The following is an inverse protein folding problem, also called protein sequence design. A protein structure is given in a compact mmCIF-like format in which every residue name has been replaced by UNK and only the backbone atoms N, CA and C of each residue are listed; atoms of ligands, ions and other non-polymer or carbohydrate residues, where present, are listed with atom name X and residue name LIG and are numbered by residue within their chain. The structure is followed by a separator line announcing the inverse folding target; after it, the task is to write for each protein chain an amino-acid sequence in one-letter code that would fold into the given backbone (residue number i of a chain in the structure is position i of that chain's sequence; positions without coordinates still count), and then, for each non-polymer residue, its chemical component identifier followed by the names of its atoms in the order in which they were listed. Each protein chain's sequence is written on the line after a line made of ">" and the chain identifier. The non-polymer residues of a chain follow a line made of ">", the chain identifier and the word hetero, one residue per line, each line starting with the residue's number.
data_IF_716187115154
#
_entry.id   IF_716187115154
#
_cell.length_a   1.000
_cell.length_b   1.000
_cell.length_c   1.000
_cell.angle_alpha   90.00
_cell.angle_beta   90.00
_cell.angle_gamma   90.00
#
_symmetry.space_group_name_H-M   'P 1'
#
loop_
_entity.id
_entity.type
_entity.pdbx_description
1 polymer ?
#
# COMPACT_ATOMS: atom_id res chain seq x y z
N UNK A 1 6.65 -23.95 -12.11
CA UNK A 1 6.59 -23.51 -10.54
C UNK A 1 5.40 -23.40 -9.58
N UNK A 2 4.21 -23.44 -10.04
CA UNK A 2 2.90 -23.23 -9.25
C UNK A 2 2.39 -25.05 -8.45
N UNK A 3 3.18 -26.23 -9.63
CA UNK A 3 2.91 -27.11 -9.18
C UNK A 3 3.97 -27.60 -7.62
N UNK A 4 4.93 -27.06 -7.72
CA UNK A 4 5.85 -27.58 -6.45
C UNK A 4 5.33 -26.63 -5.20
N UNK A 5 4.79 -25.65 -5.38
CA UNK A 5 4.44 -24.89 -4.17
C UNK A 5 2.93 -24.94 -3.45
N UNK A 6 2.56 -26.36 -3.78
CA UNK A 6 1.11 -27.47 -3.55
C UNK A 6 1.76 -28.21 -2.47
N UNK A 7 2.98 -28.60 -2.46
CA UNK A 7 3.80 -29.69 -1.80
C UNK A 7 4.54 -28.88 -0.65
N UNK A 8 4.63 -29.30 0.79
CA UNK A 8 5.45 -28.99 1.50
C UNK A 8 7.63 -28.86 1.28
N UNK A 9 7.19 -30.12 0.63
CA UNK A 9 8.87 -30.56 0.20
C UNK A 9 8.83 -29.74 -1.24
N UNK A 10 8.51 -29.32 -2.05
CA UNK A 10 8.60 -28.58 -3.15
C UNK A 10 8.66 -27.37 -2.45
N UNK A 11 7.88 -26.14 -1.89
CA UNK A 11 7.96 -25.24 -1.05
C UNK A 11 9.55 -25.33 -0.80
N UNK A 12 10.06 -25.96 0.42
CA UNK A 12 10.96 -26.05 0.95
C UNK A 12 12.13 -26.12 -0.39
N UNK A 13 12.30 -26.80 -1.26
CA UNK A 13 12.88 -26.77 -2.42
C UNK A 13 12.85 -25.51 -3.48
N UNK A 14 11.82 -24.82 -3.68
CA UNK A 14 11.80 -23.19 -4.35
C UNK A 14 12.20 -22.68 -3.04
N UNK A 15 12.07 -22.68 -1.86
CA UNK A 15 13.16 -21.55 -0.88
C UNK A 15 14.27 -21.64 -0.45
N UNK A 16 14.76 -22.84 -0.86
CA UNK A 16 16.46 -22.97 -0.69
C UNK A 16 17.50 -23.02 -2.17
N UNK A 17 16.54 -23.42 -3.49
CA UNK A 17 17.12 -22.99 -4.18
C UNK A 17 16.55 -21.59 -5.44
N UNK A 18 15.75 -20.58 -4.82
CA UNK A 18 15.19 -19.71 -4.94
C UNK A 18 15.93 -18.74 -5.88
N UNK A 19 17.15 -18.86 -6.23
CA UNK A 19 17.80 -18.17 -6.94
C UNK A 19 18.11 -19.10 -8.58
N UNK A 20 18.28 -20.41 -8.48
CA UNK A 20 17.73 -21.26 -9.87
C UNK A 20 16.65 -20.96 -10.30
N UNK A 21 15.60 -21.27 -9.17
CA UNK A 21 14.09 -20.92 -9.39
C UNK A 21 13.60 -19.94 -9.99
N UNK A 22 14.27 -18.53 -9.73
CA UNK A 22 13.81 -17.35 -10.04
C UNK A 22 15.08 -17.03 -11.30
N UNK A 23 15.71 -17.60 -11.87
CA UNK A 23 16.78 -17.73 -12.86
C UNK A 23 17.31 -15.93 -12.48
N UNK A 24 18.05 -15.82 -10.97
CA UNK A 24 18.54 -14.94 -10.15
C UNK A 24 17.44 -13.60 -10.40
N UNK A 25 16.27 -13.50 -10.34
CA UNK A 25 15.74 -12.64 -10.15
C UNK A 25 14.84 -11.79 -9.01
N UNK A 26 15.02 -12.90 -7.98
CA UNK A 26 14.70 -12.40 -6.31
C UNK A 26 16.38 -13.03 -6.03
N UNK A 27 15.93 -11.31 -4.85
CA UNK A 27 17.23 -11.77 -3.67
C UNK A 27 16.84 -11.56 -3.12
N UNK A 28 17.61 -12.23 -1.86
CA UNK A 28 17.24 -12.83 -0.11
C UNK A 28 16.99 -11.62 0.16
N UNK A 29 17.69 -10.70 -0.04
CA UNK A 29 17.81 -9.28 0.77
C UNK A 29 17.95 -7.70 0.09
N UNK A 30 17.83 -7.19 -0.49
CA UNK A 30 18.31 -6.21 -1.31
C UNK A 30 19.20 -5.39 -0.13
N UNK A 31 20.12 -4.80 -1.11
CA UNK A 31 20.79 -3.69 -0.31
C UNK A 31 20.45 -2.44 -0.23
N UNK A 32 20.51 -1.76 0.56
CA UNK A 32 20.26 -0.42 1.08
C UNK A 32 20.36 0.36 0.21
N UNK A 33 21.52 0.36 -0.57
CA UNK A 33 21.44 1.39 -1.91
C UNK A 33 20.35 0.82 -2.82
N UNK A 34 20.18 -0.59 -3.28
CA UNK A 34 18.92 -0.85 -3.99
C UNK A 34 17.67 -0.48 -3.91
N UNK A 35 17.39 -0.22 -1.93
CA UNK A 35 16.29 0.03 -1.37
C UNK A 35 15.75 1.97 -1.98
N UNK A 36 17.13 2.00 -1.49
CA UNK A 36 17.42 4.10 -1.88
C UNK A 36 16.82 4.36 -3.23
N UNK A 37 17.20 3.45 -4.08
CA UNK A 37 17.40 3.51 -5.73
C UNK A 37 16.00 3.04 -6.08
N UNK A 38 15.35 2.06 -5.57
CA UNK A 38 14.18 1.61 -6.20
C UNK A 38 12.79 2.50 -5.72
N UNK A 39 12.12 2.50 -6.84
CA UNK A 39 11.04 3.80 -7.09
C UNK A 39 9.43 2.73 -7.29
N UNK A 40 8.04 3.11 -6.68
CA UNK A 40 7.28 2.45 -7.84
C UNK A 40 6.29 3.20 -8.48
N UNK A 41 5.84 3.16 -9.25
CA UNK A 41 4.66 3.58 -10.05
C UNK A 41 3.34 2.48 -10.26
N UNK A 42 2.51 3.52 -9.93
CA UNK A 42 0.83 2.46 -10.29
C UNK A 42 0.31 3.50 -10.68
N UNK A 43 -0.64 2.74 -11.75
CA UNK A 43 -1.59 3.43 -12.52
C UNK A 43 -2.72 3.08 -12.52
N UNK A 44 -3.79 3.64 -12.34
CA UNK A 44 -5.37 2.94 -12.69
C UNK A 44 -5.90 4.02 -13.34
N UNK A 45 -6.89 3.08 -14.07
CA UNK A 45 -8.02 3.85 -14.74
C UNK A 45 -9.17 3.30 -14.48
N UNK A 46 -9.56 4.11 -13.76
CA UNK A 46 -11.16 4.42 -12.80
C UNK A 46 -12.34 4.80 -14.48
N UNK A 47 -13.02 3.62 -14.43
CA UNK A 47 -14.40 4.14 -16.01
C UNK A 47 -16.04 3.91 -15.19
N UNK A 48 -16.11 4.80 -15.19
CA UNK A 48 -17.75 5.31 -14.72
C UNK A 48 -18.82 5.76 -15.70
N UNK A 49 -20.17 6.14 -15.19
CA UNK A 49 -21.01 6.86 -16.17
C UNK A 49 -21.22 8.05 -15.42
N UNK A 50 -21.38 9.49 -15.48
CA UNK A 50 -21.73 10.93 -15.12
C UNK A 50 -22.70 11.24 -15.60
N UNK A 51 -23.69 11.52 -15.36
CA UNK A 51 -25.39 12.04 -16.35
C UNK A 51 -25.12 11.39 -17.66
N UNK A 52 -25.21 10.10 -17.73
CA UNK A 52 -25.86 9.52 -18.77
C UNK A 52 -23.81 9.08 -19.78
N UNK A 53 -23.46 9.85 -19.75
CA UNK A 53 -22.09 9.66 -20.05
C UNK A 53 -20.67 8.88 -19.50
N UNK A 54 -19.95 8.56 -20.63
CA UNK A 54 -18.88 7.23 -19.97
C UNK A 54 -18.10 8.11 -19.51
N UNK A 55 -17.77 8.21 -18.12
CA UNK A 55 -15.93 9.03 -17.81
C UNK A 55 -15.00 8.08 -17.39
N UNK A 56 -13.38 9.02 -17.71
CA UNK A 56 -12.64 7.61 -17.21
C UNK A 56 -12.03 8.83 -16.83
N UNK A 57 -11.33 8.72 -15.51
CA UNK A 57 -10.13 9.20 -14.83
C UNK A 57 -9.35 8.27 -14.88
N UNK A 58 -7.99 9.15 -14.64
CA UNK A 58 -6.48 8.13 -14.27
C UNK A 58 -5.86 8.67 -13.14
N UNK A 59 -5.46 7.76 -12.44
CA UNK A 59 -5.39 7.76 -11.19
C UNK A 59 -3.27 7.48 -11.13
N UNK A 60 -2.52 8.59 -11.03
CA UNK A 60 -0.80 7.89 -10.80
C UNK A 60 -0.93 7.67 -9.03
N UNK A 61 -0.07 6.62 -8.82
CA UNK A 61 0.79 6.90 -7.66
C UNK A 61 2.53 6.49 -7.71
N UNK A 62 3.00 7.62 -7.19
CA UNK A 62 4.53 7.13 -6.85
C UNK A 62 5.22 7.17 -5.90
N UNK A 63 6.28 6.57 -6.11
CA UNK A 63 7.10 6.58 -4.73
C UNK A 63 7.83 5.93 -3.96
N UNK A 64 8.57 5.87 -3.13
CA UNK A 64 10.11 5.46 -3.14
C UNK A 64 10.27 3.29 -2.99
N UNK A 65 10.88 2.81 -2.65
CA UNK A 65 10.83 1.42 -2.81
C UNK A 65 9.42 1.05 -1.61
N UNK A 66 8.76 -0.13 -2.82
CA UNK A 66 7.25 -0.17 -2.03
C UNK A 66 6.99 -1.28 -1.18
N UNK A 67 8.61 -2.18 -1.14
CA UNK A 67 8.61 -3.23 -0.37
C UNK A 67 8.97 -2.78 1.03
N UNK A 68 9.81 -2.15 1.76
CA UNK A 68 10.43 -1.36 2.34
C UNK A 68 9.71 -0.03 3.14
N UNK A 69 10.79 0.94 2.09
CA UNK A 69 10.41 1.87 2.55
C UNK A 69 8.91 2.41 2.64
N UNK A 70 7.83 2.35 1.02
CA UNK A 70 6.70 2.73 1.32
C UNK A 70 5.57 2.08 2.18
N UNK A 71 6.24 0.65 2.70
CA UNK A 71 5.16 0.27 3.95
C UNK A 71 5.15 0.33 5.03
N UNK A 72 6.74 0.59 5.33
CA UNK A 72 6.82 1.37 6.46
C UNK A 72 6.00 2.95 7.10
N UNK A 73 6.01 3.67 5.51
CA UNK A 73 5.48 4.77 5.90
C UNK A 73 3.69 4.41 6.14
N UNK A 74 2.87 3.68 5.31
CA UNK A 74 1.78 3.39 5.16
C UNK A 74 1.51 2.90 6.71
N UNK A 75 1.93 1.97 7.60
CA UNK A 75 1.78 1.53 8.39
C UNK A 75 1.91 2.45 9.24
N UNK A 76 2.85 3.30 9.97
CA UNK A 76 3.09 4.08 10.48
C UNK A 76 2.12 5.73 10.54
N UNK A 77 1.56 5.72 8.98
CA UNK A 77 0.47 6.99 8.80
C UNK A 77 -0.79 6.26 9.52
N UNK A 78 -1.20 4.74 9.01
CA UNK A 78 -1.99 4.44 9.91
C UNK A 78 -2.21 4.19 11.36
N UNK A 79 -1.11 4.37 11.62
CA UNK A 79 -1.12 4.02 13.29
C UNK A 79 -1.44 5.53 13.51
N UNK A 80 -0.76 6.49 12.95
CA UNK A 80 -0.77 7.90 13.50
C UNK A 80 -2.39 8.20 13.18
N UNK A 81 -2.92 8.06 12.78
CA UNK A 81 -4.68 8.42 12.08
C UNK A 81 -5.27 8.07 13.23
N UNK A 82 -5.24 6.31 13.41
CA UNK A 82 -6.14 5.89 14.46
C UNK A 82 -5.82 6.00 15.37
N UNK A 83 -4.90 6.72 16.06
CA UNK A 83 -4.37 7.55 17.55
C UNK A 83 -5.32 8.70 17.42
N UNK A 84 -4.97 9.05 16.19
CA UNK A 84 -6.14 10.58 16.53
C UNK A 84 -7.18 10.51 16.23
N UNK A 85 -7.82 9.45 15.76
CA UNK A 85 -9.67 9.16 15.90
C UNK A 85 -10.08 8.70 17.11
N UNK A 86 -8.66 7.69 17.97
CA UNK A 86 -9.12 7.68 19.53
C UNK A 86 -8.84 8.87 19.95
N UNK A 87 -8.28 9.48 20.00
CA UNK A 87 -8.77 10.57 21.19
C UNK A 87 -9.58 11.55 20.55
N UNK A 88 -9.85 11.97 19.32
CA UNK A 88 -11.35 12.72 19.62
C UNK A 88 -11.97 11.86 19.92
N UNK A 89 -12.33 10.90 20.00
CA UNK A 89 -13.55 9.74 20.34
C UNK A 89 -13.45 10.31 22.13
N UNK A 90 -12.04 10.04 22.56
CA UNK A 90 -12.23 10.23 23.88
C UNK A 90 -12.69 11.30 24.34
N UNK A 91 -11.98 12.35 23.95
CA UNK A 91 -12.68 14.18 23.44
C UNK A 91 -14.31 14.55 23.84
N UNK A 92 -14.96 13.50 23.35
CA UNK A 92 -16.67 13.06 23.11
C UNK A 92 -16.98 14.19 21.78
N UNK A 93 -15.75 14.12 20.91
CA UNK A 93 -16.24 14.79 19.29
C UNK A 93 -16.94 13.80 18.85
N UNK A 94 -18.01 13.91 17.95
CA UNK A 94 -18.73 13.22 16.93
C UNK A 94 -18.14 12.77 15.60
N UNK A 95 -17.33 11.79 16.54
CA UNK A 95 -16.75 11.08 14.98
C UNK A 95 -17.77 9.57 14.46
N UNK A 96 -17.94 9.97 13.48
CA UNK A 96 -18.05 8.30 12.91
C UNK A 96 -18.30 7.09 14.21
N UNK A 97 -19.23 6.65 14.50
CA UNK A 97 -19.11 5.46 15.51
C UNK A 97 -17.90 5.24 15.35
N UNK A 98 -16.66 4.08 15.73
CA UNK A 98 -15.53 3.68 15.33
C UNK A 98 -16.16 1.64 16.17
N UNK A 99 -16.05 1.26 15.05
CA UNK A 99 -16.84 -0.15 15.08
C UNK A 99 -15.71 -0.92 15.88
N UNK A 100 -16.11 -1.45 16.84
CA UNK A 100 -15.41 -2.53 17.61
C UNK A 100 -14.51 -3.72 16.21
N UNK A 101 -13.74 -4.40 16.54
CA UNK A 101 -12.84 -5.44 15.97
C UNK A 101 -12.06 -4.60 14.07
N UNK A 102 -12.01 -5.01 13.55
CA UNK A 102 -11.01 -4.70 12.49
C UNK A 102 -11.34 -3.78 11.47
N UNK A 103 -10.76 -2.68 11.72
CA UNK A 103 -10.52 -1.53 10.73
C UNK A 103 -9.59 -1.68 9.44
N UNK A 104 -10.22 -1.87 8.04
CA UNK A 104 -9.58 -1.59 7.09
C UNK A 104 -8.41 0.21 7.08
N UNK A 105 -7.44 0.25 6.37
CA UNK A 105 -7.20 1.42 6.15
C UNK A 105 -7.75 2.61 5.22
N UNK A 106 -8.73 1.59 4.48
CA UNK A 106 -9.66 2.59 3.76
C UNK A 106 -11.00 2.79 4.87
N UNK A 107 -11.36 2.72 5.53
CA UNK A 107 -12.45 3.13 7.10
C UNK A 107 -11.64 3.89 7.29
N UNK A 108 -10.40 3.91 7.66
CA UNK A 108 -9.77 4.78 8.58
C UNK A 108 -9.08 6.09 7.66
N UNK A 109 -9.01 6.14 6.64
CA UNK A 109 -8.83 7.40 5.92
C UNK A 109 -10.04 8.05 5.00
N UNK A 110 -11.40 7.56 5.87
CA UNK A 110 -12.79 8.33 4.75
C UNK A 110 -12.37 9.93 5.36
N UNK A 111 -12.42 9.98 6.74
CA UNK A 111 -12.66 11.35 6.99
C UNK A 111 -11.42 12.16 7.13
N UNK A 112 -10.21 11.84 6.91
CA UNK A 112 -8.60 11.81 6.76
C UNK A 112 -8.26 12.75 5.79
N UNK A 113 -7.12 13.86 6.02
CA UNK A 113 -6.44 14.67 5.03
C UNK A 113 -5.18 13.86 4.91
N UNK A 114 -5.28 12.29 4.90
CA UNK A 114 -4.21 11.43 4.55
C UNK A 114 -3.33 11.51 3.74
N UNK A 115 -3.52 12.09 2.19
CA UNK A 115 -3.01 12.41 0.72
C UNK A 115 -1.98 13.10 1.06
N UNK A 116 -2.04 14.66 1.72
CA UNK A 116 -1.14 15.57 2.33
C UNK A 116 -0.12 15.13 3.06
N UNK A 117 -0.34 14.01 3.81
CA UNK A 117 0.69 13.18 5.01
C UNK A 117 1.07 12.33 4.31
N UNK A 118 1.16 11.16 3.23
CA UNK A 118 1.52 10.91 2.47
C UNK A 118 2.36 11.16 1.11
N UNK A 119 2.20 12.41 1.02
CA UNK A 119 3.11 13.05 -0.01
C UNK A 119 4.14 13.87 0.38
N UNK A 120 4.19 14.20 2.15
CA UNK A 120 5.03 14.60 2.91
C UNK A 120 5.75 13.82 3.24
N UNK A 121 5.72 12.73 2.53
CA UNK A 121 7.08 11.51 3.09
C UNK A 121 7.30 10.76 1.31
N UNK A 122 6.64 11.41 0.53
CA UNK A 122 6.96 11.07 -0.90
C UNK A 122 6.18 10.23 -1.48
N UNK A 123 5.29 10.31 -0.75
CA UNK A 123 4.16 9.08 -1.52
C UNK A 123 2.99 10.06 -2.11
N UNK A 124 3.53 10.48 -3.48
CA UNK A 124 2.47 11.12 -4.84
C UNK A 124 1.67 10.64 -5.30
N UNK A 125 -0.20 11.40 -5.39
CA UNK A 125 -0.97 11.13 -5.96
C UNK A 125 -1.53 11.95 -6.62
N UNK A 126 -1.85 11.85 -8.15
CA UNK A 126 -2.02 12.40 -9.15
C UNK A 126 -3.24 11.82 -9.78
N UNK A 127 -4.27 12.99 -9.79
CA UNK A 127 -5.35 12.34 -10.82
C UNK A 127 -5.32 13.40 -12.15
N UNK A 128 -5.80 12.73 -13.49
CA UNK A 128 -5.40 13.27 -14.53
C UNK A 128 -6.74 12.48 -15.29
N UNK A 129 -7.21 13.21 -16.73
CA UNK A 129 -8.14 12.88 -17.51
C UNK A 129 -7.56 11.33 -18.30
#
# INVERSE_FOLDING_TARGET
>A
MAYLSKYECGRKLLMRYYKFFSHGFVVNKPTDEQIKKAKFHMLFTGVGIKNGEMISKNLEITGPDPGYVTMSIAVSISAFFLLDLLQKRDNGENISNLPGGVLTPGFLFRDCNYLEKFDSYGIRFKIFD
#
